data_IF_221843544606
#
_entry.id   IF_221843544606
#
_cell.length_a   1.000
_cell.length_b   1.000
_cell.length_c   1.000
_cell.angle_alpha   90.00
_cell.angle_beta   90.00
_cell.angle_gamma   90.00
#
_symmetry.space_group_name_H-M   'P 1'
#
loop_
_entity.id
_entity.type
_entity.pdbx_description
1 polymer ?
#
# COMPACT_ATOMS: atom_id res chain seq x y z
N UNK A 1 34.39 6.81 -4.27
CA UNK A 1 35.32 5.86 -3.17
C UNK A 1 34.33 6.25 -1.61
N UNK A 2 32.63 5.58 -1.54
CA UNK A 2 32.62 6.19 -0.11
C UNK A 2 33.23 4.89 0.82
N UNK A 3 33.93 5.12 1.57
CA UNK A 3 34.94 4.31 2.91
C UNK A 3 33.35 3.58 3.64
N UNK A 4 33.65 1.99 3.25
CA UNK A 4 32.41 1.54 4.07
C UNK A 4 30.93 1.46 2.91
N UNK A 5 30.26 0.30 3.30
CA UNK A 5 28.97 0.24 2.32
C UNK A 5 27.79 1.29 2.69
N UNK A 6 26.61 1.88 2.02
CA UNK A 6 26.11 3.05 2.32
C UNK A 6 25.00 1.95 3.68
N UNK A 7 24.76 0.51 3.84
CA UNK A 7 23.72 0.12 4.49
C UNK A 7 24.18 0.12 6.16
N UNK A 8 25.64 -0.41 5.59
CA UNK A 8 26.53 -0.94 6.83
C UNK A 8 26.56 0.35 7.79
N UNK A 9 27.19 1.49 6.83
CA UNK A 9 27.13 2.70 7.63
C UNK A 9 26.05 3.53 8.31
N UNK A 10 24.46 3.22 7.97
CA UNK A 10 23.58 3.40 8.40
C UNK A 10 23.31 2.47 9.10
N UNK A 11 23.57 1.49 9.31
CA UNK A 11 22.99 0.56 10.34
C UNK A 11 23.84 0.69 11.15
N UNK A 12 25.10 1.13 11.40
CA UNK A 12 26.08 1.59 12.43
C UNK A 12 25.74 2.40 13.22
N UNK A 13 24.71 3.43 12.50
CA UNK A 13 24.77 4.81 13.33
C UNK A 13 23.06 4.96 13.78
N UNK A 14 22.02 3.71 13.63
CA UNK A 14 21.14 3.64 13.73
C UNK A 14 21.35 1.97 13.69
N UNK A 15 21.67 1.38 15.06
CA UNK A 15 21.13 0.07 15.47
C UNK A 15 19.54 -0.30 14.96
N UNK A 16 18.49 0.48 15.67
CA UNK A 16 17.40 0.13 15.63
C UNK A 16 16.54 0.43 14.58
N UNK A 17 16.65 -0.07 13.35
CA UNK A 17 16.14 0.25 11.90
C UNK A 17 14.89 -0.72 11.63
N UNK A 18 14.49 0.02 10.95
CA UNK A 18 13.60 -1.20 9.71
C UNK A 18 14.26 -1.11 8.35
N UNK A 19 14.88 -1.94 7.78
CA UNK A 19 15.39 -1.74 6.48
C UNK A 19 14.22 -2.87 5.53
N UNK A 20 14.20 -2.18 4.52
CA UNK A 20 13.20 -2.49 3.29
C UNK A 20 14.42 -3.11 2.29
N UNK A 21 14.17 -4.20 1.91
CA UNK A 21 14.56 -4.45 0.40
C UNK A 21 13.62 -4.79 -0.66
N UNK A 22 13.39 -3.58 -1.52
CA UNK A 22 12.31 -3.70 -2.48
C UNK A 22 12.72 -4.70 -3.80
N UNK A 23 11.94 -5.38 -4.19
CA UNK A 23 11.78 -6.59 -5.53
C UNK A 23 13.24 -6.78 -5.59
N UNK A 24 13.14 -8.10 -4.34
CA UNK A 24 14.49 -8.35 -4.03
C UNK A 24 14.88 -9.68 -5.08
N UNK A 25 13.86 -10.41 -5.89
CA UNK A 25 13.39 -11.01 -7.37
C UNK A 25 14.61 -10.28 -8.32
N UNK A 26 14.78 -8.40 -7.98
CA UNK A 26 15.82 -8.24 -9.19
C UNK A 26 17.62 -7.74 -8.38
N UNK A 27 17.43 -8.27 -7.41
CA UNK A 27 18.86 -8.49 -6.40
C UNK A 27 20.12 -9.00 -7.30
N UNK A 28 21.24 -8.68 -7.35
CA UNK A 28 22.53 -9.53 -7.83
C UNK A 28 22.35 -10.88 -6.69
N UNK A 29 23.04 -12.26 -6.82
CA UNK A 29 23.16 -12.92 -6.14
C UNK A 29 23.93 -12.95 -5.04
N UNK A 30 24.76 -11.92 -5.10
CA UNK A 30 26.17 -11.72 -3.68
C UNK A 30 24.95 -10.74 -2.97
N UNK A 31 24.10 -9.80 -3.32
CA UNK A 31 23.19 -9.41 -2.03
C UNK A 31 22.36 -10.22 -1.67
N UNK A 32 22.06 -11.62 -2.09
CA UNK A 32 21.28 -12.96 -1.49
C UNK A 32 22.18 -13.34 -0.39
N UNK A 33 23.46 -13.78 -0.81
CA UNK A 33 24.75 -13.87 0.32
C UNK A 33 25.07 -13.39 0.89
N UNK A 34 24.98 -11.91 0.94
CA UNK A 34 24.64 -10.95 1.83
C UNK A 34 23.65 -10.95 3.25
N UNK A 35 22.47 -11.34 2.61
CA UNK A 35 21.45 -11.43 3.46
C UNK A 35 21.28 -12.62 4.31
N UNK A 36 21.66 -13.59 3.54
CA UNK A 36 22.27 -15.17 4.47
C UNK A 36 23.11 -14.94 5.28
N UNK A 37 24.14 -14.07 5.55
CA UNK A 37 25.00 -13.91 6.16
C UNK A 37 24.55 -12.82 7.58
N UNK A 38 23.60 -12.09 6.44
CA UNK A 38 23.09 -10.70 7.98
C UNK A 38 21.76 -11.87 8.61
N UNK A 39 21.37 -12.73 8.35
CA UNK A 39 20.18 -13.47 8.91
C UNK A 39 20.10 -14.38 9.59
N UNK A 40 21.78 -15.36 8.95
CA UNK A 40 22.40 -16.35 10.01
C UNK A 40 23.17 -15.89 10.89
N UNK A 41 24.18 -14.82 11.32
CA UNK A 41 25.00 -14.22 11.66
C UNK A 41 24.89 -13.28 12.43
N UNK A 42 23.47 -12.49 12.33
CA UNK A 42 23.20 -11.13 12.70
C UNK A 42 24.21 -9.82 12.77
N UNK A 43 25.48 -10.33 11.75
CA UNK A 43 26.04 -9.45 11.70
C UNK A 43 26.44 -9.45 9.98
N UNK A 44 27.48 -8.13 9.41
CA UNK A 44 28.17 -8.17 8.02
C UNK A 44 29.06 -7.21 8.55
N UNK A 45 30.23 -8.04 7.56
CA UNK A 45 31.37 -7.12 7.52
C UNK A 45 31.56 -6.43 6.21
N UNK A 46 31.64 -5.01 6.74
CA UNK A 46 31.37 -4.13 5.82
C UNK A 46 33.55 -4.04 4.52
N UNK A 47 33.08 -3.56 3.96
CA UNK A 47 34.52 -3.48 3.08
C UNK A 47 35.85 -2.77 3.58
N UNK A 48 35.78 -2.39 4.43
CA UNK A 48 36.73 -2.04 5.74
C UNK A 48 37.51 -3.26 6.51
N UNK A 49 36.71 -4.41 6.52
CA UNK A 49 37.01 -5.26 7.96
C UNK A 49 36.33 -5.04 9.51
N UNK A 50 35.32 -4.46 9.09
CA UNK A 50 34.60 -3.90 10.59
C UNK A 50 33.13 -4.69 10.43
N UNK A 51 33.11 -4.99 11.49
CA UNK A 51 31.78 -6.02 11.64
C UNK A 51 30.87 -5.00 12.20
N UNK A 52 29.31 -4.88 11.46
CA UNK A 52 28.23 -4.15 11.74
C UNK A 52 26.75 -5.23 12.28
N UNK A 53 26.42 -5.32 13.41
CA UNK A 53 25.53 -5.63 13.81
C UNK A 53 24.41 -5.11 13.45
N UNK A 54 23.80 -6.42 12.72
CA UNK A 54 21.79 -6.00 12.99
C UNK A 54 20.97 -6.72 13.79
N UNK A 55 21.26 -7.38 14.43
CA UNK A 55 20.47 -8.05 15.54
C UNK A 55 19.50 -7.34 15.53
N UNK A 56 19.27 -6.20 16.40
CA UNK A 56 18.26 -5.13 16.53
C UNK A 56 17.92 -4.14 15.36
N UNK A 57 17.76 -5.27 14.16
CA UNK A 57 16.95 -4.34 12.99
C UNK A 57 15.89 -5.06 12.87
N UNK A 58 15.13 -4.74 12.19
CA UNK A 58 13.89 -5.52 11.21
C UNK A 58 13.95 -5.74 10.11
N UNK A 59 14.21 -6.64 9.16
CA UNK A 59 14.51 -7.00 8.03
C UNK A 59 12.83 -7.11 7.14
N UNK A 60 12.79 -6.62 6.34
CA UNK A 60 11.58 -6.53 5.10
C UNK A 60 12.39 -6.80 3.62
N UNK A 61 11.71 -7.79 3.07
CA UNK A 61 11.56 -8.16 1.88
C UNK A 61 10.82 -8.25 1.35
N UNK A 62 10.42 -7.01 -0.17
CA UNK A 62 9.49 -7.43 -0.93
C UNK A 62 9.73 -8.19 -2.44
N UNK A 63 8.46 -9.03 -2.84
CA UNK A 63 8.62 -9.38 -4.00
C UNK A 63 7.55 -9.55 -4.87
N UNK A 64 7.89 -9.46 -6.59
CA UNK A 64 6.66 -9.58 -7.41
C UNK A 64 6.49 -11.19 -8.19
N UNK A 65 7.20 -12.01 -7.25
CA UNK A 65 7.00 -13.33 -7.74
C UNK A 65 6.01 -14.05 -7.56
N UNK A 66 5.35 -14.35 -8.39
CA UNK A 66 4.06 -15.11 -8.64
C UNK A 66 3.21 -14.11 -8.37
N UNK A 67 2.85 -13.16 -8.68
CA UNK A 67 1.82 -11.76 -8.80
C UNK A 67 0.96 -12.11 -9.72
N UNK A 68 1.50 -12.56 -11.34
CA UNK A 68 1.02 -13.50 -12.38
C UNK A 68 -0.14 -14.36 -11.78
N UNK A 69 -0.05 -15.53 -10.87
CA UNK A 69 -1.32 -16.25 -11.00
C UNK A 69 -2.23 -15.46 -9.79
N UNK A 70 -2.24 -14.39 -9.85
CA UNK A 70 -3.27 -13.58 -9.10
C UNK A 70 -4.04 -12.91 -10.18
N UNK A 71 -3.57 -12.75 -11.40
CA UNK A 71 -4.10 -11.97 -12.86
C UNK A 71 -5.01 -13.32 -13.48
N UNK A 72 -4.36 -14.33 -13.45
CA UNK A 72 -4.61 -15.74 -14.20
C UNK A 72 -6.38 -16.16 -12.97
N UNK A 73 -5.88 -15.53 -11.49
CA UNK A 73 -7.35 -16.60 -10.96
C UNK A 73 -8.92 -16.13 -11.48
N UNK A 74 -9.55 -16.73 -11.72
CA UNK A 74 -10.75 -16.79 -12.37
C UNK A 74 -11.62 -15.65 -11.68
N UNK A 75 -12.43 -14.55 -11.63
CA UNK A 75 -13.55 -13.88 -10.55
C UNK A 75 -13.86 -14.69 -10.58
N UNK A 76 -14.14 -15.44 -9.46
CA UNK A 76 -15.23 -16.29 -8.88
C UNK A 76 -16.34 -15.28 -9.30
N UNK A 77 -17.10 -15.78 -9.60
CA UNK A 77 -18.38 -15.02 -10.35
C UNK A 77 -19.27 -14.94 -9.45
N UNK A 78 -19.72 -14.39 -8.32
CA UNK A 78 -20.34 -13.58 -6.95
C UNK A 78 -22.01 -14.49 -7.32
N UNK A 79 -22.14 -15.59 -6.88
CA UNK A 79 -23.17 -16.03 -6.08
C UNK A 79 -23.74 -15.75 -5.18
N UNK A 80 -24.64 -14.34 -5.18
CA UNK A 80 -25.31 -13.95 -3.75
C UNK A 80 -25.24 -15.49 -2.46
N UNK A 81 -24.48 -15.49 -1.35
CA UNK A 81 -24.72 -16.17 -0.11
C UNK A 81 -23.72 -16.96 -0.16
N UNK A 82 -22.93 -16.93 -0.33
CA UNK A 82 -21.37 -17.72 -0.29
C UNK A 82 -19.92 -17.60 -0.39
N UNK A 83 -20.09 -15.88 -0.22
CA UNK A 83 -18.89 -15.09 -0.61
C UNK A 83 -17.73 -14.76 0.34
N UNK A 84 -17.93 -15.29 1.59
CA UNK A 84 -16.37 -15.78 2.76
C UNK A 84 -16.31 -17.23 2.73
N UNK A 85 -16.84 -18.09 2.30
CA UNK A 85 -15.69 -19.08 2.36
C UNK A 85 -15.22 -19.45 0.95
N UNK A 86 -15.86 -19.46 0.18
CA UNK A 86 -15.67 -19.70 -1.43
C UNK A 86 -13.99 -18.31 -1.50
N UNK A 87 -13.79 -17.40 -1.19
CA UNK A 87 -12.58 -16.71 -1.19
C UNK A 87 -12.00 -16.46 -0.38
N UNK A 88 -11.53 -17.12 0.95
CA UNK A 88 -10.77 -17.71 1.58
C UNK A 88 -10.07 -19.09 1.10
N UNK A 89 -10.93 -20.14 0.43
CA UNK A 89 -10.37 -20.89 -0.05
C UNK A 89 -9.39 -20.64 -1.86
N UNK A 90 -10.16 -19.80 -2.14
CA UNK A 90 -9.68 -19.52 -3.26
C UNK A 90 -8.27 -18.83 -3.32
N UNK A 91 -8.30 -17.86 -1.88
CA UNK A 91 -6.78 -17.04 -1.65
C UNK A 91 -5.91 -18.15 -0.67
N UNK A 92 -6.04 -19.18 -0.18
CA UNK A 92 -5.40 -20.40 0.01
C UNK A 92 -5.00 -21.35 -1.18
N UNK A 93 -5.63 -21.00 -1.78
CA UNK A 93 -5.00 -21.99 -3.14
C UNK A 93 -4.31 -21.02 -3.71
N UNK A 94 -4.27 -20.24 -3.62
CA UNK A 94 -3.15 -18.79 -4.34
C UNK A 94 -2.14 -18.66 -3.98
N UNK A 95 -2.28 -18.50 -2.67
CA UNK A 95 -1.25 -18.75 -1.21
C UNK A 95 -0.27 -19.55 -1.80
N UNK A 96 -0.52 -21.00 -2.20
CA UNK A 96 0.05 -21.89 -2.03
C UNK A 96 0.61 -21.77 -3.43
N UNK A 97 -0.11 -21.90 -4.37
CA UNK A 97 1.00 -21.35 -5.94
C UNK A 97 2.34 -20.91 -5.58
N UNK A 98 1.65 -19.31 -5.02
CA UNK A 98 3.04 -18.23 -4.79
C UNK A 98 4.05 -18.74 -4.08
N UNK A 99 3.66 -19.24 -2.81
CA UNK A 99 5.04 -19.98 -1.90
C UNK A 99 5.95 -20.78 -2.68
N UNK A 100 5.06 -21.87 -3.53
CA UNK A 100 6.13 -22.64 -4.73
C UNK A 100 6.90 -21.95 -5.21
N UNK A 101 6.16 -20.80 -6.10
CA UNK A 101 7.21 -20.43 -6.93
C UNK A 101 8.14 -19.32 -6.18
N UNK A 102 7.65 -18.77 -5.24
CA UNK A 102 9.11 -18.10 -4.28
C UNK A 102 9.77 -19.30 -4.12
N UNK A 103 9.30 -20.58 -3.65
CA UNK A 103 10.62 -21.52 -3.56
C UNK A 103 11.59 -22.03 -4.29
N UNK A 104 10.68 -21.79 -5.87
CA UNK A 104 12.03 -21.94 -7.14
C UNK A 104 12.50 -21.09 -7.43
N UNK A 105 12.60 -19.60 -7.08
CA UNK A 105 13.06 -18.18 -7.11
C UNK A 105 14.28 -18.49 -6.08
N UNK A 106 14.02 -18.46 -5.09
CA UNK A 106 14.52 -18.08 -3.85
C UNK A 106 15.13 -19.54 -3.33
N UNK A 107 16.49 -19.11 -2.83
CA UNK A 107 16.93 -20.47 -2.38
C UNK A 107 16.63 -20.91 -1.15
N UNK A 108 16.25 -22.11 -0.84
CA UNK A 108 15.61 -22.89 0.51
C UNK A 108 16.55 -22.24 1.27
N UNK A 109 17.68 -21.96 1.59
CA UNK A 109 18.30 -21.38 2.89
C UNK A 109 17.82 -20.31 3.19
N UNK A 110 17.73 -19.07 2.23
CA UNK A 110 16.97 -17.76 2.58
C UNK A 110 15.75 -18.00 3.12
N UNK A 111 15.04 -18.86 2.36
CA UNK A 111 13.41 -18.83 3.00
C UNK A 111 13.49 -19.58 4.13
N UNK A 112 14.25 -20.54 4.89
CA UNK A 112 14.51 -20.90 6.21
C UNK A 112 14.87 -20.48 7.32
N UNK A 113 15.36 -18.92 6.55
CA UNK A 113 15.45 -17.78 7.80
C UNK A 113 14.71 -16.84 8.25
N UNK A 114 13.28 -16.68 7.19
CA UNK A 114 12.50 -15.94 7.25
C UNK A 114 11.40 -16.55 8.63
N UNK A 115 11.04 -15.08 9.22
CA UNK A 115 10.19 -15.77 10.35
C UNK A 115 8.78 -15.43 10.03
N UNK A 116 8.12 -15.04 8.84
CA UNK A 116 6.93 -15.01 7.98
C UNK A 116 6.68 -14.46 6.64
N UNK A 117 6.11 -15.22 6.26
CA UNK A 117 5.89 -15.32 4.63
C UNK A 117 4.54 -14.82 4.53
N UNK A 118 4.43 -13.59 4.42
CA UNK A 118 3.70 -12.30 4.20
C UNK A 118 2.73 -12.67 2.66
N UNK A 119 1.64 -13.31 1.98
CA UNK A 119 0.99 -12.76 0.92
C UNK A 119 0.15 -12.38 1.06
N UNK A 120 0.14 -10.89 0.38
CA UNK A 120 -1.27 -9.96 0.45
C UNK A 120 -2.22 -10.58 -0.91
N UNK A 121 -3.62 -9.87 -0.26
CA UNK A 121 -4.55 -10.45 -0.89
C UNK A 121 -4.82 -9.49 -1.99
N UNK A 122 -5.60 -9.74 -3.07
CA UNK A 122 -5.58 -8.73 -4.31
C UNK A 122 -6.59 -7.68 -3.80
N UNK A 123 -6.51 -6.65 -4.27
CA UNK A 123 -7.22 -5.35 -4.03
C UNK A 123 -8.71 -5.56 -4.61
N UNK A 124 -9.51 -5.69 -3.83
CA UNK A 124 -10.73 -5.78 -4.44
C UNK A 124 -11.80 -4.45 -4.87
N UNK A 125 -12.44 -4.04 -5.44
CA UNK A 125 -13.39 -2.92 -6.03
C UNK A 125 -13.05 -1.78 -4.91
N UNK A 126 -13.98 -2.57 -3.68
CA UNK A 126 -14.76 -1.72 -2.51
C UNK A 126 -13.25 -1.34 -1.48
N UNK A 127 -12.16 -2.25 -1.84
CA UNK A 127 -11.16 -1.53 -1.29
C UNK A 127 -9.95 -0.35 -2.02
N UNK A 128 -10.49 -0.54 -3.51
CA UNK A 128 -9.63 -0.01 -3.86
C UNK A 128 -10.51 1.60 -4.37
N UNK A 129 -12.12 1.56 -3.97
CA UNK A 129 -12.69 2.96 -3.65
C UNK A 129 -12.26 3.43 -2.20
N UNK A 130 -12.29 2.88 -1.38
CA UNK A 130 -11.37 3.24 0.06
C UNK A 130 -10.21 4.19 -0.12
N UNK A 131 -9.28 3.53 -0.76
CA UNK A 131 -7.98 4.07 -1.44
C UNK A 131 -8.44 5.39 -2.08
N UNK A 132 -9.54 5.49 -2.77
CA UNK A 132 -9.41 6.79 -3.85
C UNK A 132 -10.39 7.52 -2.99
N UNK A 133 -11.02 7.27 -2.24
CA UNK A 133 -11.68 8.25 -1.00
C UNK A 133 -10.80 8.84 -0.20
N UNK A 134 -9.66 7.90 0.34
CA UNK A 134 -8.78 8.61 1.43
C UNK A 134 -7.72 9.39 -0.13
N UNK A 135 -7.46 9.27 -0.94
CA UNK A 135 -6.21 9.93 -1.83
C UNK A 135 -7.11 11.41 -2.33
N UNK A 136 -8.83 11.40 -2.13
CA UNK A 136 -9.17 12.32 -2.23
C UNK A 136 -9.50 13.35 -1.46
N UNK A 137 -9.47 13.07 -0.53
CA UNK A 137 -9.43 13.90 0.84
C UNK A 137 -8.02 14.88 1.17
N UNK A 138 -6.78 13.53 0.44
CA UNK A 138 -5.87 14.56 0.91
C UNK A 138 -5.52 16.21 -0.44
N UNK A 139 -5.98 15.52 -1.16
CA UNK A 139 -6.30 16.73 -2.71
C UNK A 139 -6.95 17.56 -1.91
N UNK A 140 -8.44 16.99 -1.13
CA UNK A 140 -9.09 18.11 -0.44
C UNK A 140 -8.50 18.86 0.77
N UNK A 141 -8.26 18.33 1.32
CA UNK A 141 -7.57 18.80 2.56
C UNK A 141 -6.21 20.31 1.98
N UNK A 142 -5.37 19.56 0.88
CA UNK A 142 -4.63 20.65 0.16
C UNK A 142 -4.69 21.78 -0.52
N UNK A 143 -6.38 21.42 -1.15
CA UNK A 143 -7.27 22.63 -1.79
C UNK A 143 -7.30 23.67 -0.93
N UNK A 144 -8.39 23.14 0.09
CA UNK A 144 -9.22 24.16 1.10
C UNK A 144 -8.12 24.98 1.70
N UNK A 145 -7.23 24.75 1.86
CA UNK A 145 -5.61 25.76 2.37
C UNK A 145 -5.61 26.94 1.43
N UNK A 146 -6.06 26.72 0.38
CA UNK A 146 -5.88 27.68 -1.00
C UNK A 146 -7.31 28.04 -1.56
N UNK A 147 -8.28 27.98 -0.34
CA UNK A 147 -9.86 28.37 -0.99
C UNK A 147 -10.31 27.84 -1.91
N UNK A 148 -10.23 26.82 -2.70
CA UNK A 148 -10.27 25.78 -3.81
C UNK A 148 -10.79 25.06 -3.25
N UNK A 149 -12.74 24.55 -3.71
CA UNK A 149 -13.53 23.33 -3.00
C UNK A 149 -13.99 22.45 -4.28
N UNK A 150 -13.99 21.16 -4.13
CA UNK A 150 -14.61 20.39 -5.37
C UNK A 150 -15.43 19.05 -4.74
N UNK A 151 -16.34 18.84 -5.64
CA UNK A 151 -16.96 17.68 -5.65
C UNK A 151 -16.97 17.29 -6.84
N UNK A 152 -17.15 15.81 -6.47
CA UNK A 152 -17.08 14.78 -8.38
C UNK A 152 -19.01 14.36 -8.14
N UNK A 153 -19.07 14.21 -9.62
CA UNK A 153 -20.49 13.10 -9.32
C UNK A 153 -20.32 11.80 -9.39
N UNK A 154 -21.36 10.98 -9.46
CA UNK A 154 -21.19 10.00 -9.95
C UNK A 154 -20.34 8.57 -10.75
N UNK A 155 -20.76 9.96 -12.17
CA UNK A 155 -19.95 9.36 -13.27
C UNK A 155 -18.67 9.25 -13.20
N UNK A 156 -18.01 10.42 -12.30
CA UNK A 156 -16.76 10.90 -12.15
C UNK A 156 -15.95 9.77 -11.57
N UNK A 157 -16.78 9.29 -10.46
CA UNK A 157 -16.31 8.47 -9.44
C UNK A 157 -15.76 7.19 -9.80
N UNK A 158 -16.85 6.55 -11.15
CA UNK A 158 -17.15 5.44 -11.44
C UNK A 158 -15.81 5.38 -12.62
N UNK A 159 -15.93 6.62 -13.28
CA UNK A 159 -14.52 6.86 -14.44
C UNK A 159 -13.30 7.12 -13.76
N UNK A 160 -12.93 7.54 -12.57
CA UNK A 160 -11.66 7.60 -11.51
C UNK A 160 -11.56 6.05 -11.22
N UNK A 161 -12.52 5.20 -10.62
CA UNK A 161 -12.14 4.13 -10.24
C UNK A 161 -12.27 2.94 -11.36
N UNK A 162 -12.33 3.16 -12.75
CA UNK A 162 -12.16 2.03 -13.88
C UNK A 162 -10.82 2.88 -14.38
N UNK A 163 -10.64 3.94 -14.03
CA UNK A 163 -8.75 4.45 -14.70
C UNK A 163 -8.07 4.14 -13.20
N UNK A 164 -8.86 3.57 -12.53
CA UNK A 164 -7.12 3.36 -11.43
C UNK A 164 -7.73 1.77 -11.75
N UNK A 165 -8.66 0.99 -11.86
CA UNK A 165 -8.80 -0.34 -11.86
C UNK A 165 -8.06 -1.50 -12.89
N UNK A 166 -6.88 -1.32 -12.64
CA UNK A 166 -5.41 -1.81 -13.92
C UNK A 166 -5.07 -3.15 -12.67
N UNK A 167 -5.71 -4.48 -13.05
CA UNK A 167 -5.06 -5.58 -12.68
C UNK A 167 -3.71 -5.54 -12.21
N UNK A 168 -3.01 -5.57 -13.08
CA UNK A 168 -1.02 -5.35 -12.93
C UNK A 168 -1.10 -5.06 -12.37
N UNK A 169 -1.58 -3.81 -11.95
CA UNK A 169 -0.69 -2.28 -11.12
C UNK A 169 -1.22 -2.11 -9.81
N UNK A 170 -1.86 -2.79 -9.46
CA UNK A 170 -2.52 -2.78 -7.99
C UNK A 170 -3.18 -1.01 -7.73
N UNK A 171 -2.68 -0.16 -6.57
CA UNK A 171 -3.14 0.65 -6.12
C UNK A 171 -2.86 2.00 -6.96
N UNK A 172 -1.02 1.49 -7.36
CA UNK A 172 -0.32 2.74 -7.95
C UNK A 172 -0.68 3.69 -9.36
N UNK A 173 -1.59 3.10 -10.52
CA UNK A 173 -2.39 3.69 -11.49
C UNK A 173 -3.31 4.87 -10.74
N UNK A 174 -3.93 4.82 -9.15
CA UNK A 174 -4.93 5.57 -8.95
C UNK A 174 -4.68 7.03 -8.31
N UNK A 175 -3.27 7.25 -7.84
CA UNK A 175 -2.48 8.42 -7.46
C UNK A 175 -2.28 9.06 -8.85
N UNK A 176 -1.92 8.67 -9.77
CA UNK A 176 -2.05 9.18 -11.23
C UNK A 176 -3.01 9.45 -11.87
N UNK A 177 -4.41 8.86 -11.59
CA UNK A 177 -5.58 8.58 -12.17
C UNK A 177 -5.94 10.35 -11.50
N UNK A 178 -5.99 10.38 -9.97
CA UNK A 178 -6.34 11.07 -9.70
C UNK A 178 -5.85 12.71 -9.82
N UNK A 179 -4.19 12.63 -10.22
CA UNK A 179 -3.34 13.87 -10.64
C UNK A 179 -4.29 14.37 -12.00
N UNK A 180 -4.00 13.40 -12.78
CA UNK A 180 -4.61 13.73 -14.44
C UNK A 180 -5.70 13.85 -14.40
N UNK A 181 -6.87 13.07 -13.62
CA UNK A 181 -8.52 13.64 -13.80
C UNK A 181 -9.09 14.35 -12.71
N UNK A 182 -7.92 14.60 -11.82
CA UNK A 182 -9.03 15.46 -10.68
C UNK A 182 -8.25 16.81 -10.62
N UNK A 183 -6.76 16.77 -10.32
CA UNK A 183 -6.20 17.89 -10.09
C UNK A 183 -5.82 18.72 -11.73
N UNK A 184 -4.96 18.20 -12.55
CA UNK A 184 -5.09 18.93 -13.52
C UNK A 184 -6.23 20.01 -14.36
N UNK A 185 -7.51 19.26 -14.51
CA UNK A 185 -8.57 19.67 -14.55
C UNK A 185 -8.66 21.38 -13.77
N UNK A 186 -8.82 20.66 -12.41
CA UNK A 186 -9.18 22.01 -11.16
C UNK A 186 -7.93 23.24 -11.51
N UNK A 187 -6.70 22.47 -11.68
CA UNK A 187 -5.98 23.50 -12.09
C UNK A 187 -6.11 24.76 -13.29
N UNK A 188 -6.35 23.94 -14.39
CA UNK A 188 -6.96 24.74 -15.23
C UNK A 188 -8.26 25.28 -14.76
N UNK A 189 -8.84 25.10 -14.38
CA UNK A 189 -9.91 25.84 -14.09
C UNK A 189 -10.07 26.64 -12.91
N UNK A 190 -9.27 26.73 -12.14
CA UNK A 190 -8.39 27.49 -11.54
C UNK A 190 -8.01 29.15 -11.60
N UNK A 191 -7.19 28.86 -12.90
CA UNK A 191 -6.85 29.80 -13.88
C UNK A 191 -7.20 31.00 -14.54
N UNK A 192 -8.89 30.06 -15.05
CA UNK A 192 -10.28 31.02 -15.88
C UNK A 192 -10.72 31.06 -14.75
N UNK A 193 -10.86 31.35 -13.22
CA UNK A 193 -12.02 31.79 -13.03
C UNK A 193 -11.84 32.60 -11.43
N UNK A 194 -13.00 33.82 -12.30
CA UNK A 194 -12.23 35.46 -11.86
C UNK A 194 -12.61 35.64 -10.00
N UNK A 195 -12.83 34.54 -9.01
CA UNK A 195 -13.04 34.79 -7.65
C UNK A 195 -12.25 34.09 -6.51
N UNK A 196 -12.41 34.61 -5.61
CA UNK A 196 -10.99 34.18 -4.10
C UNK A 196 -11.33 32.56 -3.52
N UNK A 197 -12.73 32.39 -3.69
CA UNK A 197 -13.74 31.07 -2.94
C UNK A 197 -14.08 30.32 -4.52
N UNK A 198 -13.39 29.44 -5.16
CA UNK A 198 -13.65 28.52 -5.75
C UNK A 198 -13.86 27.13 -5.58
N UNK A 199 -15.31 26.85 -5.82
CA UNK A 199 -16.20 25.54 -5.58
C UNK A 199 -16.61 25.19 -7.28
N UNK A 200 -15.60 23.68 -7.32
CA UNK A 200 -16.18 23.14 -8.84
C UNK A 200 -17.08 22.14 -8.41
N UNK A 201 -17.71 21.37 -9.47
CA UNK A 201 -18.00 20.43 -10.00
C UNK A 201 -17.38 19.75 -11.16
N UNK A 202 -16.86 18.16 -10.64
CA UNK A 202 -16.00 17.42 -11.98
C UNK A 202 -17.18 16.93 -12.37
N UNK A 203 -17.17 16.45 -13.31
CA UNK A 203 -18.34 16.16 -14.39
C UNK A 203 -17.21 15.37 -15.55
N UNK A 204 -17.87 14.11 -16.27
CA UNK A 204 -17.15 13.23 -17.14
C UNK A 204 -17.34 14.65 -18.52
N UNK A 205 -16.07 14.92 -19.01
CA UNK A 205 -16.58 15.33 -20.33
C UNK A 205 -16.24 14.60 -21.55
N UNK A 206 -16.00 15.15 -22.75
CA UNK A 206 -15.97 14.75 -24.22
C UNK A 206 -15.05 13.18 -23.81
N UNK A 207 -14.67 12.81 -25.12
CA UNK A 207 -13.58 11.66 -25.36
C UNK A 207 -13.12 12.51 -25.84
N UNK A 208 -11.60 12.22 -25.58
CA UNK A 208 -10.55 13.40 -26.40
C UNK A 208 -10.18 12.31 -27.60
N UNK A 209 -9.63 12.82 -28.28
CA UNK A 209 -8.97 12.49 -29.60
C UNK A 209 -7.98 10.98 -29.46
N UNK A 210 -7.76 10.84 -27.97
CA UNK A 210 -6.89 9.28 -27.94
C UNK A 210 -8.01 8.40 -27.02
N UNK A 211 -9.24 9.12 -27.23
CA UNK A 211 -10.22 7.78 -26.65
C UNK A 211 -10.66 7.80 -25.13
N UNK A 212 -9.69 8.80 -24.55
CA UNK A 212 -9.22 9.44 -23.37
C UNK A 212 -10.20 9.61 -22.78
N UNK A 213 -11.52 9.52 -21.69
CA UNK A 213 -12.22 10.14 -20.81
C UNK A 213 -11.64 11.07 -20.19
N UNK A 214 -11.79 12.69 -20.09
CA UNK A 214 -11.24 13.31 -19.45
C UNK A 214 -12.42 13.99 -18.49
N UNK A 215 -12.05 14.61 -16.90
CA UNK A 215 -13.06 14.97 -16.25
C UNK A 215 -12.95 16.57 -16.43
N UNK A 216 -14.15 17.96 -16.53
CA UNK A 216 -14.10 19.16 -16.60
C UNK A 216 -14.62 19.55 -15.70
N UNK A 217 -13.98 20.86 -14.78
CA UNK A 217 -14.32 21.28 -14.08
C UNK A 217 -15.00 22.01 -14.14
N UNK A 218 -16.60 22.19 -13.92
CA UNK A 218 -17.75 23.50 -13.96
C UNK A 218 -17.46 24.44 -12.81
N UNK A 219 -17.40 25.76 -12.46
CA UNK A 219 -17.56 26.50 -11.56
C UNK A 219 -18.75 26.72 -10.87
N UNK A 220 -19.16 26.22 -9.54
CA UNK A 220 -20.45 26.01 -9.35
C UNK A 220 -21.00 27.60 -8.64
N UNK A 221 -22.03 28.13 -9.12
CA UNK A 221 -22.62 29.38 -8.71
C UNK A 221 -22.08 29.74 -7.13
N UNK A 222 -21.94 30.89 -6.36
CA UNK A 222 -21.30 31.16 -5.14
C UNK A 222 -22.83 30.93 -4.27
N UNK A 223 -24.07 30.74 -4.57
CA UNK A 223 -25.33 31.17 -4.58
C UNK A 223 -25.65 29.74 -3.22
N UNK A 224 -24.85 28.85 -2.78
CA UNK A 224 -25.72 27.39 -1.68
C UNK A 224 -25.13 27.35 -1.20
N UNK A 225 -25.48 27.35 0.30
CA UNK A 225 -24.86 27.32 1.13
C UNK A 225 -24.26 25.61 1.74
N UNK A 226 -23.18 25.29 1.48
CA UNK A 226 -22.07 24.36 1.69
C UNK A 226 -22.72 23.88 2.71
N UNK A 227 -23.79 22.21 2.64
CA UNK A 227 -24.17 21.37 3.59
C UNK A 227 -22.93 20.61 4.01
N UNK A 228 -21.85 21.14 5.09
CA UNK A 228 -21.29 20.14 5.52
C UNK A 228 -21.58 19.18 5.92
N UNK A 229 -21.67 17.88 5.35
CA UNK A 229 -21.72 16.70 6.13
C UNK A 229 -20.72 16.35 6.61
N UNK A 230 -20.31 16.61 8.02
CA UNK A 230 -19.38 16.12 9.18
C UNK A 230 -20.11 14.44 8.85
N UNK A 231 -19.67 13.78 8.42
CA UNK A 231 -19.85 12.45 8.86
C UNK A 231 -18.91 12.63 9.73
N UNK A 232 -19.11 12.21 10.95
CA UNK A 232 -17.99 11.71 12.04
C UNK A 232 -17.74 10.40 11.66
N UNK A 233 -16.31 10.40 11.10
CA UNK A 233 -15.83 8.74 11.05
C UNK A 233 -15.79 8.38 12.21
N UNK A 234 -16.36 8.25 13.53
CA UNK A 234 -16.11 7.51 14.86
C UNK A 234 -15.20 6.27 14.72
N UNK A 235 -14.37 5.81 14.07
CA UNK A 235 -13.56 4.94 13.84
C UNK A 235 -13.36 4.31 15.34
N UNK A 236 -14.28 3.85 16.41
CA UNK A 236 -13.77 3.51 17.60
C UNK A 236 -12.90 2.23 17.13
N UNK A 237 -11.84 2.15 17.35
CA UNK A 237 -10.60 1.19 17.08
C UNK A 237 -10.73 0.30 18.73
N UNK A 238 -11.63 -0.84 18.57
CA UNK A 238 -11.84 -1.50 19.85
C UNK A 238 -10.37 -1.75 19.59
N UNK A 239 -9.64 -2.01 20.46
CA UNK A 239 -8.38 -2.53 21.15
C UNK A 239 -8.96 -3.97 21.37
N UNK A 240 -9.33 -4.83 21.47
CA UNK A 240 -8.77 -5.87 22.68
C UNK A 240 -8.46 -6.08 23.41
N UNK A 241 -8.30 -5.42 24.84
CA UNK A 241 -7.57 -5.65 25.81
C UNK A 241 -7.76 -7.10 26.47
N UNK A 242 -7.19 -7.68 25.59
CA UNK A 242 -6.85 -9.12 26.61
C UNK A 242 -6.27 -9.28 27.70
N UNK A 243 -7.39 -9.50 28.65
CA UNK A 243 -6.82 -10.05 29.89
C UNK A 243 -5.63 -10.69 30.74
N UNK A 244 -4.38 -10.29 30.44
CA UNK A 244 -3.29 -11.45 30.91
C UNK A 244 -3.73 -12.02 32.52
N UNK A 245 -4.57 -12.55 32.72
CA UNK A 245 -4.33 -13.35 34.10
C UNK A 245 -3.34 -13.83 34.29
N UNK A 246 -2.28 -13.01 35.41
CA UNK A 246 -1.18 -13.60 35.83
C UNK A 246 -1.57 -14.88 37.17
N UNK A 247 -1.23 -15.88 36.10
CA UNK A 247 -1.06 -17.68 37.25
C UNK A 247 0.32 -16.98 38.12
N UNK A 248 -0.14 -16.93 39.40
CA UNK A 248 0.78 -16.92 40.31
C UNK A 248 1.07 -18.35 40.60
N UNK A 249 2.82 -18.65 40.21
CA UNK A 249 3.47 -20.10 40.48
C UNK A 249 3.68 -20.05 41.58
N UNK A 250 3.27 -20.65 42.85
CA UNK A 250 3.78 -20.56 44.54
C UNK A 250 4.97 -21.87 43.97
N UNK A 251 6.47 -21.41 43.86
CA UNK A 251 7.35 -22.65 44.08
C UNK A 251 6.97 -22.61 45.87
N UNK A 252 6.94 -23.90 46.33
CA UNK A 252 7.61 -24.52 47.34
C UNK A 252 8.77 -24.69 47.84
N UNK A 253 9.39 -24.45 48.56
CA UNK A 253 11.10 -25.58 48.43
C UNK A 253 11.07 -26.41 49.11
N UNK A 254 11.83 -27.51 48.36
CA UNK A 254 11.85 -28.96 49.15
C UNK A 254 13.33 -28.36 49.61
N UNK A 255 12.82 -29.03 50.69
CA UNK A 255 14.52 -29.53 51.64
C UNK A 255 15.06 -30.79 51.07
N UNK A 256 16.01 -30.83 50.82
CA UNK A 256 17.60 -31.85 51.52
C UNK A 256 18.53 -31.44 50.59
#
# INVERSE_FOLDING_TARGET
YEEGGQLTERVRRRPYSVILFDEIEKAHPDVLNMLLQILEDGHLTDGLGRQVDFRNTVIILTSNIGCNFAMEAPTVGFLPGEESKGVLMAHDALRTKILAEVRKHMKPELIARFDELVVFHALSREVIKQILDAELTKVRERLANTGVHFELDEAAQTLLLNAAMKPEQGARPLRRAVERLVEDPLADACLTADSNRKTFLLSPGPVSAMGDRVLIATQKPSSLPMKITKKKTSLSVRSPRKTIRKKEVTLSPKKV
#
